data_IF_400827427231
#
_entry.id   IF_400827427231
#
_cell.length_a   1.000
_cell.length_b   1.000
_cell.length_c   1.000
_cell.angle_alpha   90.00
_cell.angle_beta   90.00
_cell.angle_gamma   90.00
#
_symmetry.space_group_name_H-M   'P 1'
#
loop_
_entity.id
_entity.type
_entity.pdbx_description
1 polymer ?
#
# COMPACT_ATOMS: atom_id res chain seq x y z
N UNK A 1 14.85 -13.04 6.57
CA UNK A 1 14.77 -14.06 5.71
C UNK A 1 15.06 -13.86 4.56
N UNK A 2 15.83 -14.90 3.66
CA UNK A 2 16.32 -14.76 2.41
C UNK A 2 15.35 -15.20 0.92
N UNK A 3 15.57 -14.15 0.00
CA UNK A 3 14.30 -14.44 -1.19
C UNK A 3 15.41 -14.11 -2.65
N UNK A 4 14.82 -14.57 -3.59
CA UNK A 4 15.43 -14.43 -5.01
C UNK A 4 14.54 -13.20 -5.59
N UNK A 5 14.97 -12.12 -6.08
CA UNK A 5 14.84 -11.55 -6.56
C UNK A 5 15.23 -10.55 -7.43
N UNK A 6 14.64 -10.67 -8.92
CA UNK A 6 15.28 -10.19 -10.53
C UNK A 6 16.87 -10.77 -10.35
N UNK A 7 17.09 -12.10 -9.92
CA UNK A 7 18.80 -12.24 -10.28
C UNK A 7 19.59 -12.06 -9.23
N UNK A 8 18.86 -11.56 -8.05
CA UNK A 8 19.74 -11.40 -7.03
C UNK A 8 19.17 -12.11 -6.06
N UNK A 9 20.21 -12.41 -4.84
CA UNK A 9 19.62 -12.93 -3.13
C UNK A 9 19.26 -11.41 -2.53
N UNK A 10 18.50 -11.70 -1.53
CA UNK A 10 17.52 -10.41 -1.00
C UNK A 10 17.67 -10.83 0.67
N UNK A 11 18.09 -10.12 1.64
CA UNK A 11 17.97 -10.76 2.44
C UNK A 11 16.76 -9.24 3.01
N UNK A 12 15.79 -9.59 4.27
CA UNK A 12 14.56 -9.11 4.92
C UNK A 12 15.62 -8.88 6.00
N UNK A 13 15.76 -7.47 6.49
CA UNK A 13 16.09 -7.62 7.84
C UNK A 13 14.85 -7.39 8.93
N UNK A 14 15.40 -7.78 10.46
CA UNK A 14 14.26 -7.68 11.36
C UNK A 14 13.00 -6.13 11.22
N UNK A 15 13.10 -5.27 10.97
CA UNK A 15 12.66 -4.03 10.84
C UNK A 15 11.65 -3.91 9.24
N UNK A 16 11.92 -5.15 8.39
CA UNK A 16 11.10 -4.98 6.85
C UNK A 16 11.59 -4.35 5.85
N UNK A 17 13.00 -3.60 6.01
CA UNK A 17 13.56 -3.73 5.10
C UNK A 17 14.30 -4.88 4.13
N UNK A 18 14.41 -4.18 2.69
CA UNK A 18 14.82 -5.45 1.99
C UNK A 18 16.38 -5.06 1.62
N UNK A 19 17.15 -5.86 1.87
CA UNK A 19 18.70 -5.55 0.88
C UNK A 19 19.35 -6.45 0.34
N UNK A 20 20.25 -6.28 -0.47
CA UNK A 20 20.79 -7.19 -1.61
C UNK A 20 21.97 -7.49 -0.73
N UNK A 21 21.88 -9.21 -0.39
CA UNK A 21 22.80 -9.84 0.26
C UNK A 21 24.74 -9.62 -0.06
N UNK A 22 25.02 -9.20 -1.78
CA UNK A 22 26.55 -8.64 -1.77
C UNK A 22 26.68 -7.24 -1.62
N UNK A 23 25.85 -6.26 -1.68
CA UNK A 23 26.23 -5.01 -1.53
C UNK A 23 25.93 -4.36 -0.31
N UNK A 24 24.76 -5.20 0.32
CA UNK A 24 24.21 -4.46 1.20
C UNK A 24 23.35 -2.83 0.98
N UNK A 25 23.23 -2.91 -0.16
CA UNK A 25 22.27 -1.84 -0.41
C UNK A 25 20.46 -2.05 -0.42
N UNK A 26 19.99 -1.28 -0.45
CA UNK A 26 18.45 -1.21 -0.13
C UNK A 26 17.55 -1.65 -1.46
N UNK A 27 17.02 -2.74 -1.95
CA UNK A 27 16.44 -3.63 -3.03
C UNK A 27 15.16 -3.46 -2.28
N UNK A 28 14.07 -2.76 -1.52
CA UNK A 28 12.82 -2.67 -1.34
C UNK A 28 12.14 -2.54 0.40
N UNK A 29 11.25 -2.58 0.27
CA UNK A 29 10.50 -3.53 2.08
C UNK A 29 9.43 -3.57 1.76
N UNK A 30 8.85 -4.90 2.77
CA UNK A 30 7.69 -5.55 2.90
C UNK A 30 6.81 -4.70 4.05
N UNK A 31 6.96 -3.39 3.44
CA UNK A 31 5.72 -2.15 4.25
C UNK A 31 4.28 -2.62 3.29
N UNK A 32 3.31 -2.94 3.89
CA UNK A 32 1.73 -2.98 3.94
C UNK A 32 1.37 -1.47 3.16
N UNK A 33 0.26 -1.40 2.29
CA UNK A 33 -0.18 -0.04 1.83
C UNK A 33 -1.08 0.64 3.50
N UNK A 34 -1.43 0.07 4.23
CA UNK A 34 -2.39 0.40 5.34
C UNK A 34 -1.75 0.27 6.22
N UNK A 35 -0.19 0.04 6.58
CA UNK A 35 0.58 0.19 7.26
C UNK A 35 1.68 1.71 6.90
N UNK A 36 1.67 1.66 5.45
CA UNK A 36 2.38 3.31 4.78
C UNK A 36 1.33 4.25 5.43
N UNK A 37 -0.34 3.94 5.42
CA UNK A 37 -0.86 5.00 5.68
C UNK A 37 -1.02 5.42 6.67
N UNK A 38 -0.92 4.35 7.90
CA UNK A 38 -0.77 4.75 9.34
C UNK A 38 0.34 5.47 9.54
N UNK A 39 1.53 4.83 9.29
CA UNK A 39 2.95 5.81 9.36
C UNK A 39 2.58 7.73 8.79
N UNK A 40 2.25 7.77 7.66
CA UNK A 40 1.84 8.82 6.74
C UNK A 40 1.41 9.57 7.76
N UNK A 41 0.09 9.15 8.51
CA UNK A 41 -0.85 10.16 9.67
C UNK A 41 -0.54 10.38 10.59
N UNK A 42 0.02 8.89 11.41
CA UNK A 42 0.34 9.25 12.73
C UNK A 42 2.05 9.22 12.90
N UNK A 43 2.78 9.23 12.16
CA UNK A 43 4.32 9.40 12.39
C UNK A 43 5.24 10.99 11.65
N UNK A 44 4.43 10.65 10.31
CA UNK A 44 4.55 12.12 9.37
C UNK A 44 3.53 12.87 9.56
N UNK A 45 2.84 13.13 10.29
CA UNK A 45 1.35 13.98 10.34
C UNK A 45 0.99 14.61 9.68
N UNK A 46 1.06 13.96 8.41
CA UNK A 46 0.36 14.27 6.82
C UNK A 46 -1.56 14.46 6.95
N UNK A 47 -1.79 15.36 6.51
CA UNK A 47 -3.57 15.47 6.76
C UNK A 47 -4.21 14.31 6.60
N UNK A 48 -4.92 13.83 7.07
CA UNK A 48 -5.61 12.36 6.33
C UNK A 48 -5.87 12.04 5.26
N UNK A 49 -6.93 13.63 4.72
CA UNK A 49 -7.70 13.34 3.52
C UNK A 49 -5.83 13.67 2.30
N UNK A 50 -4.75 14.22 2.65
CA UNK A 50 -3.80 13.95 1.63
C UNK A 50 -2.91 12.44 1.76
N UNK A 51 -2.79 11.97 2.73
CA UNK A 51 -2.63 10.63 3.29
C UNK A 51 -3.42 9.49 2.40
N UNK A 52 -3.88 9.67 2.76
CA UNK A 52 -5.90 8.40 1.65
C UNK A 52 -5.60 8.95 0.42
N UNK A 53 -5.56 10.37 -0.45
CA UNK A 53 -5.44 10.76 -1.95
C UNK A 53 -3.73 9.81 -2.45
N UNK A 54 -2.86 10.01 -1.35
CA UNK A 54 -1.50 9.55 -2.16
C UNK A 54 -2.01 7.79 -1.86
N UNK A 55 -2.67 7.35 -1.36
CA UNK A 55 -2.89 5.62 -1.46
C UNK A 55 -4.11 5.29 -2.38
N UNK A 56 -4.76 6.70 -2.87
CA UNK A 56 -6.22 6.02 -3.68
C UNK A 56 -6.11 6.89 -4.94
N UNK A 57 -6.65 8.26 -5.25
CA UNK A 57 -7.02 8.97 -6.11
C UNK A 57 -5.93 9.69 -7.19
N UNK A 58 -4.54 9.71 -6.59
CA UNK A 58 -3.39 10.12 -6.64
C UNK A 58 -2.93 9.21 -7.97
N UNK A 59 -2.48 7.94 -7.52
CA UNK A 59 -2.24 6.79 -8.54
C UNK A 59 -2.69 6.50 -9.60
N UNK A 60 -3.90 6.42 -9.23
CA UNK A 60 -5.32 6.10 -10.46
C UNK A 60 -5.05 7.45 -11.37
N UNK A 61 -5.51 8.50 -11.23
CA UNK A 61 -5.02 9.42 -11.89
C UNK A 61 -3.49 9.61 -12.76
N UNK A 62 -2.35 9.16 -12.28
CA UNK A 62 -0.98 9.48 -12.53
C UNK A 62 -1.35 8.10 -13.95
N UNK A 63 -1.83 6.88 -13.58
CA UNK A 63 -2.11 5.58 -14.43
C UNK A 63 -3.48 6.33 -15.59
N UNK A 64 -4.42 7.33 -15.22
CA UNK A 64 -5.33 7.53 -16.00
C UNK A 64 -6.55 6.53 -15.93
N UNK A 65 -6.86 5.74 -14.86
CA UNK A 65 -7.89 5.02 -14.42
C UNK A 65 -8.89 5.58 -13.44
N UNK A 66 -8.46 6.85 -13.18
CA UNK A 66 -9.43 7.57 -12.08
C UNK A 66 -10.98 7.95 -12.37
N UNK A 67 -11.60 7.23 -14.05
CA UNK A 67 -12.53 7.66 -14.51
C UNK A 67 -13.71 6.21 -13.47
N UNK A 68 -12.51 5.31 -13.37
CA UNK A 68 -13.46 4.16 -12.43
C UNK A 68 -12.37 3.87 -11.08
N UNK A 69 -11.42 4.40 -10.70
CA UNK A 69 -10.32 3.81 -9.45
C UNK A 69 -10.24 4.91 -8.48
N UNK A 70 -10.25 4.97 -7.48
CA UNK A 70 -9.57 6.21 -6.57
C UNK A 70 -10.11 6.92 -6.12
N UNK A 71 -11.61 6.35 -6.04
CA UNK A 71 -12.68 7.18 -5.19
C UNK A 71 -13.43 6.49 -5.01
N UNK A 72 -15.01 6.82 -3.77
CA UNK A 72 -16.11 6.18 -3.85
C UNK A 72 -16.64 7.28 -4.35
N UNK A 73 -17.73 6.65 -5.45
CA UNK A 73 -18.64 7.20 -6.07
C UNK A 73 -19.39 6.72 -7.26
N UNK A 74 -20.48 7.02 -7.35
CA UNK A 74 -21.68 6.83 -8.08
C UNK A 74 -21.18 6.01 -9.59
N UNK A 75 -20.91 4.71 -10.28
CA UNK A 75 -20.15 4.76 -11.12
C UNK A 75 -18.98 4.71 -11.60
N UNK A 76 -18.48 4.55 -10.22
CA UNK A 76 -16.57 3.76 -9.95
C UNK A 76 -17.11 2.37 -9.14
N UNK A 77 -16.04 1.77 -9.51
CA UNK A 77 -15.69 0.32 -9.65
C UNK A 77 -15.83 -0.20 -8.01
N UNK A 78 -16.45 -1.21 -7.26
CA UNK A 78 -16.20 -0.86 -5.49
C UNK A 78 -15.23 -1.60 -5.16
N UNK A 79 -14.26 -1.10 -5.57
CA UNK A 79 -12.23 -1.55 -5.07
C UNK A 79 -12.60 -1.15 -3.51
N UNK A 80 -12.79 -1.39 -2.60
CA UNK A 80 -13.29 -1.03 -1.20
C UNK A 80 -12.28 -1.52 -0.35
N UNK A 81 -11.58 -1.29 0.76
CA UNK A 81 -11.36 -1.47 1.74
C UNK A 81 -11.81 -1.04 3.08
N UNK A 82 -11.89 -1.90 4.13
CA UNK A 82 -12.44 -1.49 5.42
C UNK A 82 -11.28 -1.82 6.44
N UNK A 83 -11.01 -0.77 6.90
CA UNK A 83 -10.34 -0.87 7.93
C UNK A 83 -10.57 -0.46 9.47
N UNK A 84 -10.53 -1.32 10.53
CA UNK A 84 -10.54 -1.20 11.56
C UNK A 84 -9.50 0.46 12.03
N UNK A 85 -9.53 0.91 13.13
CA UNK A 85 -9.41 2.01 14.02
C UNK A 85 -7.63 1.88 14.17
N UNK A 86 -7.30 0.59 14.30
CA UNK A 86 -5.87 0.71 14.78
C UNK A 86 -5.14 -0.13 13.15
N UNK A 87 -5.77 0.76 11.58
CA UNK A 87 -5.54 0.56 10.62
C UNK A 87 -5.24 -1.09 9.77
N UNK A 88 -5.57 -1.65 10.62
CA UNK A 88 -5.38 -3.23 10.24
C UNK A 88 -6.93 -4.04 9.66
N UNK A 89 -6.69 -4.08 8.29
CA UNK A 89 -7.88 -4.41 7.52
C UNK A 89 -8.74 -5.71 7.73
N UNK A 90 -9.71 -5.08 7.92
CA UNK A 90 -10.64 -6.01 8.12
C UNK A 90 -11.72 -6.68 7.32
N UNK A 91 -11.76 -6.14 5.71
CA UNK A 91 -12.52 -6.70 4.68
C UNK A 91 -12.11 -5.87 3.40
N UNK A 92 -11.67 -6.42 2.79
CA UNK A 92 -11.61 -5.62 1.07
C UNK A 92 -12.60 -6.43 0.52
N UNK A 93 -13.27 -5.16 -0.57
CA UNK A 93 -13.90 -5.82 -1.90
C UNK A 93 -13.11 -5.26 -3.37
N UNK A 94 -13.12 -6.39 -4.03
CA UNK A 94 -12.75 -6.03 -5.32
C UNK A 94 -13.84 -6.64 -6.83
N UNK A 95 -14.34 -5.07 -7.08
CA UNK A 95 -15.14 -5.14 -8.15
C UNK A 95 -16.38 -5.13 -7.23
N UNK A 96 -16.38 -4.95 -6.30
CA UNK A 96 -17.63 -5.55 -5.54
C UNK A 96 -18.14 -6.62 -4.49
N UNK A 97 -16.90 -7.73 -4.64
CA UNK A 97 -16.50 -9.10 -4.13
C UNK A 97 -15.85 -8.92 -3.23
N UNK A 98 -16.41 -9.64 -2.18
CA UNK A 98 -15.56 -9.64 -0.86
C UNK A 98 -14.37 -10.40 -0.90
N UNK A 99 -13.15 -10.05 -0.31
CA UNK A 99 -11.91 -11.37 -0.55
C UNK A 99 -11.31 -11.92 0.75
N UNK A 100 -11.51 -11.67 1.97
CA UNK A 100 -11.30 -11.77 3.30
C UNK A 100 -12.53 -12.37 4.20
#
# INVERSE_FOLDING_TARGET
>A
SNFMFGGNEIEIYEHGSAHLVETKGFAGSTLKMNDGLRILVEEAMVPFNYAVNSCTINPAKCLGVDKRKGRIGVGYDSDLVILNSDYSVHQTYCLGKAML
#
